data_IF_573954073877
#
_entry.id   IF_573954073877
#
_cell.length_a   1.000
_cell.length_b   1.000
_cell.length_c   1.000
_cell.angle_alpha   90.00
_cell.angle_beta   90.00
_cell.angle_gamma   90.00
#
_symmetry.space_group_name_H-M   'P 1'
#
loop_
_entity.id
_entity.type
_entity.pdbx_description
1 polymer ?
#
# COMPACT_ATOMS: atom_id res chain seq x y z
N UNK A 1 94.92 -65.57 90.15
CA UNK A 1 93.56 -65.24 90.79
C UNK A 1 93.06 -63.63 90.17
N UNK A 2 93.82 -62.72 89.46
CA UNK A 2 93.01 -61.64 88.84
C UNK A 2 91.81 -61.88 88.06
N UNK A 3 92.44 -62.26 86.92
CA UNK A 3 90.81 -62.62 85.73
C UNK A 3 89.51 -62.68 86.05
N UNK A 4 90.04 -63.72 87.30
CA UNK A 4 87.82 -64.16 88.34
C UNK A 4 87.62 -62.72 88.42
N UNK A 5 88.34 -61.97 88.83
CA UNK A 5 87.56 -60.40 89.71
C UNK A 5 87.35 -59.43 88.50
N UNK A 6 87.79 -59.63 87.65
CA UNK A 6 87.76 -58.70 86.13
C UNK A 6 86.29 -59.33 85.48
N UNK A 7 85.92 -60.35 85.60
CA UNK A 7 84.80 -61.36 84.96
C UNK A 7 83.77 -61.09 86.10
N UNK A 8 84.30 -60.95 87.32
CA UNK A 8 83.06 -60.73 88.73
C UNK A 8 82.46 -59.55 88.30
N UNK A 9 83.83 -58.67 88.08
CA UNK A 9 83.07 -56.98 87.97
C UNK A 9 82.43 -56.91 86.39
N UNK A 10 82.65 -57.31 85.60
CA UNK A 10 81.79 -57.18 84.04
C UNK A 10 80.67 -57.48 84.31
N UNK A 11 80.29 -58.86 85.17
CA UNK A 11 78.95 -59.34 85.03
C UNK A 11 77.89 -58.71 86.30
N UNK A 12 78.51 -58.09 87.09
CA UNK A 12 77.76 -57.09 88.11
C UNK A 12 77.84 -55.84 87.57
N UNK A 13 77.89 -55.45 86.75
CA UNK A 13 78.14 -54.12 85.99
C UNK A 13 77.00 -53.87 84.78
N UNK A 14 77.23 -55.60 84.25
CA UNK A 14 76.36 -55.65 83.03
C UNK A 14 74.92 -55.66 83.68
N UNK A 15 74.57 -56.47 84.59
CA UNK A 15 73.33 -56.53 85.71
C UNK A 15 72.82 -55.69 85.99
N UNK A 16 73.36 -54.43 86.63
CA UNK A 16 72.99 -53.12 86.89
C UNK A 16 72.84 -52.32 85.58
N UNK A 17 72.97 -52.17 84.28
CA UNK A 17 73.30 -51.74 83.21
C UNK A 17 72.03 -52.35 82.46
N UNK A 18 71.63 -54.02 82.66
CA UNK A 18 70.33 -54.45 82.39
C UNK A 18 69.26 -54.02 83.17
N UNK A 19 69.67 -53.79 84.32
CA UNK A 19 68.37 -53.44 84.84
C UNK A 19 67.66 -51.90 84.87
N UNK A 20 68.56 -50.66 84.60
CA UNK A 20 68.66 -49.29 84.50
C UNK A 20 67.60 -49.44 83.75
N UNK A 21 68.33 -50.28 82.52
CA UNK A 21 67.38 -50.24 80.97
C UNK A 21 65.77 -50.68 80.98
N UNK A 22 65.94 -51.69 81.46
CA UNK A 22 64.55 -52.26 81.50
C UNK A 22 63.55 -51.15 82.24
N UNK A 23 63.76 -50.21 83.63
CA UNK A 23 63.39 -49.14 83.59
C UNK A 23 62.69 -48.00 83.05
N UNK A 24 63.48 -48.14 82.10
CA UNK A 24 63.80 -46.60 81.31
C UNK A 24 63.05 -47.23 79.70
N UNK A 25 62.38 -48.70 79.39
CA UNK A 25 61.21 -48.68 78.73
C UNK A 25 59.77 -49.14 78.96
N UNK A 26 59.42 -49.13 80.25
CA UNK A 26 58.37 -49.16 80.55
C UNK A 26 57.49 -47.64 80.78
N UNK A 27 57.56 -47.13 80.61
CA UNK A 27 57.33 -45.22 80.51
C UNK A 27 56.83 -44.85 79.57
N UNK A 28 57.64 -45.07 78.43
CA UNK A 28 56.84 -44.58 76.65
C UNK A 28 55.76 -45.18 76.02
N UNK A 29 55.59 -46.58 76.52
CA UNK A 29 54.50 -47.01 75.89
C UNK A 29 52.48 -46.57 75.85
N UNK A 30 52.02 -45.81 77.08
CA UNK A 30 51.09 -45.14 76.63
C UNK A 30 50.60 -44.02 76.04
N UNK A 31 51.98 -43.10 75.83
CA UNK A 31 51.82 -42.21 74.89
C UNK A 31 52.00 -42.16 73.49
N UNK A 32 52.86 -43.13 73.00
CA UNK A 32 52.92 -44.07 71.51
C UNK A 32 51.86 -44.59 70.84
N UNK A 33 50.68 -45.32 72.46
CA UNK A 33 49.41 -45.71 72.02
C UNK A 33 48.30 -44.65 71.83
N UNK A 34 48.75 -43.98 72.54
CA UNK A 34 47.28 -42.28 72.35
C UNK A 34 47.60 -41.71 71.24
N UNK A 35 49.07 -41.11 71.05
CA UNK A 35 49.31 -40.26 70.10
C UNK A 35 48.93 -41.10 68.36
N UNK A 36 49.12 -42.62 68.27
CA UNK A 36 48.81 -43.50 66.85
C UNK A 36 46.91 -43.44 66.94
N UNK A 37 46.41 -43.30 68.24
CA UNK A 37 44.85 -43.17 68.30
C UNK A 37 44.43 -41.97 67.69
N UNK A 38 44.80 -40.59 68.44
CA UNK A 38 44.89 -39.41 67.53
C UNK A 38 44.88 -39.21 66.47
N UNK A 39 46.39 -40.09 66.27
CA UNK A 39 46.50 -39.81 64.28
C UNK A 39 45.53 -40.41 63.28
N UNK A 40 45.36 -41.77 64.20
CA UNK A 40 43.59 -42.47 63.13
C UNK A 40 42.60 -41.89 63.67
N UNK A 41 42.77 -41.05 64.26
CA UNK A 41 41.12 -40.08 64.71
C UNK A 41 41.23 -38.92 64.06
N UNK A 42 42.70 -38.02 63.81
CA UNK A 42 42.73 -37.04 62.83
C UNK A 42 42.96 -37.42 61.59
N UNK A 43 43.53 -38.68 61.00
CA UNK A 43 43.42 -38.86 59.57
C UNK A 43 41.57 -39.24 59.49
N UNK A 44 41.30 -39.95 60.18
CA UNK A 44 40.02 -39.84 59.85
C UNK A 44 39.25 -38.92 59.63
N UNK A 45 39.14 -37.79 60.58
CA UNK A 45 38.17 -36.32 60.58
C UNK A 45 38.86 -35.78 59.48
N UNK A 46 40.39 -35.70 58.96
CA UNK A 46 41.19 -35.50 57.21
C UNK A 46 39.93 -35.97 56.32
N UNK A 47 40.03 -37.08 56.15
CA UNK A 47 39.41 -38.31 54.71
C UNK A 47 38.13 -37.71 54.87
N UNK A 48 37.30 -37.63 55.93
CA UNK A 48 35.60 -36.96 55.86
C UNK A 48 35.72 -35.44 55.57
N UNK A 49 36.94 -34.84 55.92
CA UNK A 49 36.99 -33.21 55.44
C UNK A 49 37.14 -33.43 53.79
N UNK A 50 37.90 -34.11 53.46
CA UNK A 50 38.31 -34.32 52.31
C UNK A 50 37.21 -34.80 51.53
N UNK A 51 36.53 -35.97 51.98
CA UNK A 51 35.24 -36.39 51.65
C UNK A 51 34.05 -34.87 50.98
N UNK A 52 33.99 -34.28 52.16
CA UNK A 52 32.86 -32.98 52.28
C UNK A 52 33.30 -32.05 51.60
N UNK A 53 34.66 -31.67 50.94
CA UNK A 53 35.14 -31.01 50.49
C UNK A 53 35.11 -31.36 48.86
N UNK A 54 35.26 -32.81 48.56
CA UNK A 54 34.55 -33.33 46.74
C UNK A 54 33.31 -33.20 46.95
N UNK A 55 32.16 -33.09 47.58
CA UNK A 55 30.84 -33.38 47.83
C UNK A 55 30.45 -31.90 47.53
N UNK A 56 30.95 -30.79 47.96
CA UNK A 56 30.65 -29.61 48.04
C UNK A 56 31.27 -29.17 46.65
N UNK A 57 32.08 -29.40 46.21
CA UNK A 57 32.61 -29.18 44.62
C UNK A 57 32.11 -29.91 43.88
N UNK A 58 31.33 -31.20 43.76
CA UNK A 58 30.61 -31.84 42.75
C UNK A 58 29.50 -31.01 42.38
N UNK A 59 28.63 -30.36 43.83
CA UNK A 59 27.60 -30.07 44.20
C UNK A 59 27.42 -28.53 43.31
N UNK A 60 28.52 -27.87 43.09
CA UNK A 60 29.01 -26.28 42.99
C UNK A 60 28.87 -26.56 41.32
N UNK A 61 29.71 -27.58 40.97
CA UNK A 61 30.32 -27.91 39.72
C UNK A 61 28.66 -28.23 39.27
N UNK A 62 28.05 -28.71 39.73
CA UNK A 62 26.66 -29.35 39.27
C UNK A 62 25.58 -27.87 39.27
N UNK A 63 25.54 -26.93 40.13
CA UNK A 63 24.98 -25.90 39.72
C UNK A 63 25.43 -24.96 38.67
N UNK A 64 26.79 -24.93 38.43
CA UNK A 64 27.45 -24.11 37.39
C UNK A 64 26.97 -24.21 35.94
N UNK A 65 26.80 -26.05 36.14
CA UNK A 65 26.53 -26.35 34.57
C UNK A 65 24.58 -26.03 34.52
N UNK A 66 24.03 -26.10 35.60
CA UNK A 66 22.41 -25.90 35.62
C UNK A 66 22.31 -23.87 35.04
N UNK A 67 23.60 -23.36 35.74
CA UNK A 67 23.42 -22.01 35.68
C UNK A 67 23.75 -21.89 34.15
N UNK A 68 24.70 -22.18 33.66
CA UNK A 68 25.07 -22.16 32.17
C UNK A 68 24.03 -22.57 31.26
N UNK A 69 23.52 -24.06 31.20
CA UNK A 69 21.94 -24.68 30.74
C UNK A 69 20.99 -23.15 30.47
N UNK A 70 21.34 -22.63 31.60
CA UNK A 70 19.29 -21.61 31.60
C UNK A 70 19.96 -20.37 30.82
N UNK A 71 21.39 -20.14 31.30
CA UNK A 71 21.91 -18.90 30.16
C UNK A 71 21.72 -19.31 28.70
N UNK A 72 22.19 -20.50 28.25
CA UNK A 72 21.98 -20.73 26.94
C UNK A 72 20.52 -20.74 26.99
N UNK A 73 19.34 -21.86 27.05
CA UNK A 73 17.78 -21.49 27.23
C UNK A 73 17.58 -19.81 26.82
N UNK A 74 17.96 -19.14 27.55
CA UNK A 74 17.53 -17.47 28.07
C UNK A 74 18.22 -17.32 26.41
N UNK A 75 19.41 -17.23 26.07
CA UNK A 75 19.70 -16.89 24.97
C UNK A 75 19.39 -16.68 23.55
N UNK A 76 18.86 -18.54 23.81
CA UNK A 76 17.41 -18.96 22.29
C UNK A 76 16.18 -18.22 22.84
N UNK A 77 15.81 -18.03 23.55
CA UNK A 77 14.37 -17.36 23.94
C UNK A 77 14.50 -15.95 22.98
N UNK A 78 15.70 -14.83 23.89
CA UNK A 78 15.95 -14.07 23.39
C UNK A 78 16.35 -13.51 21.83
N UNK A 79 16.81 -14.45 21.04
CA UNK A 79 17.38 -14.64 20.09
C UNK A 79 15.85 -15.33 19.00
N UNK A 80 15.50 -15.80 19.30
CA UNK A 80 13.57 -16.18 18.89
C UNK A 80 12.88 -14.50 19.26
N UNK A 81 12.86 -13.98 20.16
CA UNK A 81 11.88 -13.18 20.12
C UNK A 81 12.49 -12.10 19.63
N UNK A 82 13.72 -11.57 19.52
CA UNK A 82 14.63 -10.97 18.37
C UNK A 82 14.25 -10.81 17.03
N UNK A 83 14.24 -12.38 16.44
CA UNK A 83 13.68 -12.88 15.53
C UNK A 83 12.24 -12.42 15.11
N UNK A 84 11.14 -12.76 16.11
CA UNK A 84 10.28 -12.18 15.93
C UNK A 84 9.40 -10.76 15.67
N UNK A 85 10.15 -10.23 16.58
CA UNK A 85 9.96 -8.83 15.99
C UNK A 85 10.77 -8.05 14.97
N UNK A 86 11.67 -8.60 14.77
CA UNK A 86 11.95 -8.09 13.13
C UNK A 86 11.28 -8.98 12.06
N UNK A 87 10.20 -9.78 12.09
CA UNK A 87 9.60 -10.14 11.43
C UNK A 87 8.67 -9.37 11.61
N UNK A 88 8.13 -9.36 12.53
CA UNK A 88 6.36 -8.51 12.73
C UNK A 88 7.01 -7.03 12.33
N UNK A 89 8.20 -6.02 12.42
CA UNK A 89 8.23 -4.45 12.28
C UNK A 89 9.02 -4.60 10.64
N UNK A 90 9.57 -5.33 10.02
CA UNK A 90 10.33 -5.58 8.66
C UNK A 90 9.01 -6.12 7.63
N UNK A 91 8.08 -6.90 8.16
CA UNK A 91 7.60 -7.12 6.91
C UNK A 91 5.97 -7.06 7.43
N UNK A 92 5.13 -7.29 8.71
CA UNK A 92 3.70 -7.34 8.58
C UNK A 92 3.48 -5.84 9.15
N UNK A 93 4.22 -4.55 9.73
CA UNK A 93 4.10 -3.44 9.63
C UNK A 93 3.68 -2.61 8.01
N UNK A 94 4.72 -3.10 7.22
CA UNK A 94 4.59 -2.13 5.77
C UNK A 94 3.35 -3.13 5.47
N UNK A 95 3.23 -4.39 5.59
CA UNK A 95 2.13 -4.66 5.11
C UNK A 95 0.59 -4.29 5.21
N UNK A 96 0.52 -3.94 6.38
CA UNK A 96 -0.55 -3.64 7.09
C UNK A 96 -0.85 -1.88 6.46
N UNK A 97 0.02 -1.45 6.91
CA UNK A 97 0.20 0.32 6.61
C UNK A 97 0.04 0.37 4.65
N UNK A 98 0.20 -0.59 4.01
CA UNK A 98 -0.09 -0.86 2.69
C UNK A 98 -1.59 -1.16 2.52
N UNK A 99 -2.31 -2.08 3.55
CA UNK A 99 -3.52 -2.32 3.27
C UNK A 99 -4.38 -0.94 3.79
N UNK A 100 -3.64 -0.93 4.95
CA UNK A 100 -4.64 0.62 5.82
C UNK A 100 -4.94 2.11 4.59
N UNK A 101 -3.62 2.27 3.86
CA UNK A 101 -3.61 2.96 2.90
C UNK A 101 -4.37 2.39 1.64
N UNK A 102 -4.52 1.42 1.25
CA UNK A 102 -5.12 1.12 0.00
C UNK A 102 -7.03 1.32 -0.03
N UNK A 103 -7.37 0.60 1.38
CA UNK A 103 -8.78 1.38 2.17
C UNK A 103 -9.15 2.54 2.11
N UNK A 104 -8.21 3.20 3.33
CA UNK A 104 -8.31 4.81 2.93
C UNK A 104 -8.73 5.68 1.46
N UNK A 105 -7.75 5.05 0.43
CA UNK A 105 -7.87 5.91 -0.52
C UNK A 105 -8.94 5.04 -1.52
N UNK A 106 -9.59 3.80 -0.87
CA UNK A 106 -10.47 3.20 -1.58
C UNK A 106 -11.95 4.63 -0.89
N UNK A 107 -11.87 4.36 0.35
CA UNK A 107 -12.91 5.03 1.04
C UNK A 107 -13.00 6.97 0.79
N UNK A 108 -11.73 7.46 0.58
CA UNK A 108 -11.58 8.40 -0.19
C UNK A 108 -12.58 8.88 -1.76
N UNK A 109 -12.01 7.64 -2.53
CA UNK A 109 -13.14 7.54 -3.26
C UNK A 109 -14.12 7.68 -3.25
N UNK A 110 -14.85 6.70 -2.84
CA UNK A 110 -16.34 6.16 -2.45
C UNK A 110 -16.95 7.38 -1.31
N UNK A 111 -16.11 8.13 -1.12
CA UNK A 111 -17.07 9.46 0.33
C UNK A 111 -16.96 10.50 -1.15
N UNK A 112 -16.04 10.70 -2.15
CA UNK A 112 -16.31 11.76 -3.13
C UNK A 112 -17.69 11.35 -4.60
N UNK A 113 -17.86 9.71 -4.68
CA UNK A 113 -18.55 9.16 -5.63
C UNK A 113 -20.15 9.61 -4.92
N UNK A 114 -20.48 9.39 -3.55
CA UNK A 114 -21.58 9.58 -2.92
C UNK A 114 -21.79 10.93 -2.21
N UNK A 115 -20.98 12.26 -2.28
CA UNK A 115 -20.95 13.42 -2.37
C UNK A 115 -21.78 14.37 -3.49
N UNK A 116 -20.74 13.30 -4.91
CA UNK A 116 -21.57 13.72 -5.96
C UNK A 116 -22.82 13.43 -6.09
N UNK A 117 -23.08 11.92 -5.64
CA UNK A 117 -24.69 11.31 -5.84
C UNK A 117 -25.93 12.58 -4.89
N UNK A 118 -25.45 12.47 -4.08
CA UNK A 118 -26.19 13.28 -2.73
C UNK A 118 -26.32 14.63 -3.70
N UNK A 119 -25.28 15.31 -4.04
CA UNK A 119 -25.70 16.85 -4.86
C UNK A 119 -26.49 16.44 -6.05
N UNK A 120 -26.48 15.90 -6.85
CA UNK A 120 -27.35 15.24 -7.44
C UNK A 120 -28.65 14.83 -7.78
N UNK A 121 -28.82 14.52 -6.60
CA UNK A 121 -30.27 14.02 -6.27
C UNK A 121 -30.79 15.25 -5.66
N UNK A 122 -30.06 16.19 -4.47
CA UNK A 122 -30.73 17.31 -4.40
C UNK A 122 -31.12 18.12 -5.15
N UNK A 123 -30.27 18.65 -6.40
CA UNK A 123 -30.56 18.98 -7.65
C UNK A 123 -31.73 18.94 -8.32
N UNK A 124 -31.77 17.18 -8.76
CA UNK A 124 -33.12 17.05 -8.98
C UNK A 124 -34.24 16.96 -8.37
N UNK A 125 -34.14 16.92 -6.71
CA UNK A 125 -35.41 17.10 -5.77
C UNK A 125 -35.67 18.57 -6.22
N UNK A 126 -34.92 19.66 -6.01
CA UNK A 126 -34.73 20.87 -6.51
C UNK A 126 -35.63 21.51 -7.36
N UNK A 127 -35.32 20.69 -8.66
CA UNK A 127 -36.08 20.89 -10.23
C UNK A 127 -37.13 20.84 -10.36
N UNK A 128 -37.37 18.95 -9.30
CA UNK A 128 -38.74 18.41 -9.33
C UNK A 128 -39.73 19.45 -8.60
N UNK A 129 -39.06 20.08 -7.25
CA UNK A 129 -39.87 21.51 -6.74
C UNK A 129 -40.08 22.29 -7.43
N UNK A 130 -39.49 23.00 -8.41
CA UNK A 130 -39.67 24.17 -9.06
C UNK A 130 -40.80 23.68 -9.79
N UNK A 131 -40.67 22.46 -10.90
CA UNK A 131 -41.46 21.76 -11.58
C UNK A 131 -43.13 21.98 -11.02
N UNK A 132 -42.95 21.42 -9.99
CA UNK A 132 -44.61 21.33 -9.31
C UNK A 132 -44.71 22.74 -8.78
N UNK A 133 -44.08 23.56 -9.01
CA UNK A 133 -44.36 25.44 -8.56
C UNK A 133 -44.32 25.99 -10.08
N UNK A 134 -44.38 24.94 -11.43
CA UNK A 134 -44.80 25.52 -12.53
C UNK A 134 -43.87 26.35 -13.18
N UNK A 135 -42.35 26.01 -12.70
CA UNK A 135 -41.53 26.44 -13.62
C UNK A 135 -41.15 24.89 -14.36
N UNK A 136 -40.45 25.39 -15.75
CA UNK A 136 -40.17 24.60 -16.63
C UNK A 136 -38.90 23.51 -16.21
N UNK A 137 -39.48 22.18 -15.98
CA UNK A 137 -38.18 21.42 -15.56
C UNK A 137 -37.09 21.50 -16.38
N UNK A 138 -36.05 22.02 -16.10
CA UNK A 138 -34.73 21.50 -16.14
C UNK A 138 -34.23 20.26 -17.04
N UNK A 139 -34.50 20.21 -18.14
CA UNK A 139 -34.37 19.25 -19.13
C UNK A 139 -32.47 18.38 -18.89
N UNK A 140 -32.76 17.60 -18.65
CA UNK A 140 -31.59 16.82 -18.31
C UNK A 140 -30.92 16.10 -19.54
N UNK A 141 -29.55 16.59 -20.40
CA UNK A 141 -29.26 16.12 -21.43
C UNK A 141 -28.13 14.99 -21.14
N UNK A 142 -28.47 13.68 -21.79
CA UNK A 142 -27.21 12.22 -21.78
C UNK A 142 -25.97 13.47 -22.81
N UNK A 143 -24.70 13.14 -21.98
CA UNK A 143 -23.34 13.39 -22.33
C UNK A 143 -22.32 12.59 -22.17
N UNK A 144 -21.52 12.27 -22.90
CA UNK A 144 -20.18 11.99 -22.55
C UNK A 144 -18.82 11.78 -23.40
N UNK A 145 -17.68 10.84 -23.16
CA UNK A 145 -16.81 11.43 -23.59
C UNK A 145 -15.72 9.98 -23.51
N UNK A 146 -15.18 9.32 -24.92
CA UNK A 146 -14.21 8.33 -24.72
C UNK A 146 -13.25 8.77 -25.29
N UNK A 147 -12.16 7.91 -24.86
CA UNK A 147 -10.78 8.20 -25.44
C UNK A 147 -10.20 6.81 -25.57
N UNK A 148 -9.14 6.79 -26.52
CA UNK A 148 -8.28 5.37 -26.81
C UNK A 148 -6.85 6.10 -26.78
N UNK A 149 -5.81 6.31 -26.07
CA UNK A 149 -5.87 5.30 -24.97
C UNK A 149 -6.97 6.23 -23.77
N UNK A 150 -6.83 5.46 -22.51
CA UNK A 150 -8.28 6.19 -21.46
C UNK A 150 -7.23 7.03 -20.92
N UNK A 151 -5.77 7.32 -20.58
CA UNK A 151 -5.52 8.21 -19.92
C UNK A 151 -5.37 9.49 -20.90
N UNK A 152 -5.58 9.59 -22.29
CA UNK A 152 -5.80 10.98 -23.12
C UNK A 152 -7.25 11.45 -22.23
N UNK A 153 -8.44 10.67 -21.64
CA UNK A 153 -9.75 11.13 -21.35
C UNK A 153 -9.17 12.84 -20.86
N UNK A 154 -8.34 12.96 -19.55
CA UNK A 154 -8.36 13.58 -18.92
C UNK A 154 -7.90 15.19 -19.57
N UNK A 155 -7.24 14.99 -20.81
CA UNK A 155 -6.88 16.23 -21.83
C UNK A 155 -7.87 16.80 -22.54
N UNK A 156 -9.51 15.90 -22.42
CA UNK A 156 -10.45 16.49 -23.05
C UNK A 156 -11.68 17.01 -22.01
N UNK A 157 -11.49 16.22 -20.85
CA UNK A 157 -12.49 17.01 -19.53
C UNK A 157 -12.85 18.27 -20.11
N UNK A 158 -11.57 19.30 -19.52
CA UNK A 158 -11.57 20.59 -19.84
C UNK A 158 -12.24 21.22 -20.58
N UNK A 159 -11.66 20.87 -22.17
CA UNK A 159 -12.28 21.51 -23.14
C UNK A 159 -13.87 21.03 -23.21
N UNK A 160 -14.40 19.85 -22.99
CA UNK A 160 -15.62 19.55 -22.93
C UNK A 160 -16.66 20.05 -21.89
N UNK A 161 -16.01 20.35 -20.78
CA UNK A 161 -16.84 21.09 -19.71
C UNK A 161 -16.91 22.67 -20.33
N UNK A 162 -15.99 23.33 -20.74
CA UNK A 162 -16.01 24.76 -21.14
C UNK A 162 -17.28 24.84 -22.02
N UNK A 163 -17.39 23.91 -23.21
CA UNK A 163 -17.79 23.93 -24.30
C UNK A 163 -19.53 23.56 -23.88
N UNK A 164 -20.11 22.83 -23.17
CA UNK A 164 -21.11 22.32 -22.29
C UNK A 164 -21.53 23.55 -21.44
N UNK A 165 -20.42 24.18 -20.64
CA UNK A 165 -20.31 25.67 -20.23
C UNK A 165 -21.03 27.13 -21.28
N UNK A 166 -20.48 27.31 -22.24
CA UNK A 166 -20.76 27.90 -23.08
C UNK A 166 -21.98 27.93 -23.95
N UNK A 167 -22.69 26.47 -23.77
CA UNK A 167 -24.03 26.19 -24.58
C UNK A 167 -25.42 26.70 -23.35
N UNK A 168 -24.63 27.06 -22.27
CA UNK A 168 -25.62 26.91 -21.18
C UNK A 168 -25.80 25.89 -20.34
N UNK A 169 -24.58 24.80 -20.21
CA UNK A 169 -25.23 23.49 -19.45
C UNK A 169 -24.01 23.52 -18.54
N UNK A 170 -24.89 22.42 -17.75
CA UNK A 170 -23.90 22.60 -16.24
C UNK A 170 -24.03 21.29 -15.99
N UNK A 171 -22.53 20.71 -15.70
CA UNK A 171 -22.59 19.20 -15.22
C UNK A 171 -22.87 19.04 -14.18
N UNK A 172 -23.97 18.31 -13.99
CA UNK A 172 -24.55 17.83 -12.57
C UNK A 172 -23.72 16.34 -11.79
N UNK A 173 -23.54 15.48 -12.82
CA UNK A 173 -23.15 13.96 -12.52
C UNK A 173 -22.28 13.90 -13.39
N UNK A 174 -20.85 13.10 -12.74
CA UNK A 174 -20.25 12.62 -13.91
C UNK A 174 -20.19 10.78 -13.56
N UNK A 175 -20.46 9.78 -14.63
CA UNK A 175 -20.21 8.59 -14.12
C UNK A 175 -19.49 7.70 -15.22
N UNK A 176 -18.36 7.47 -14.84
CA UNK A 176 -16.92 6.83 -15.72
C UNK A 176 -16.72 8.25 -16.83
N UNK A 177 -17.34 7.38 -18.25
CA UNK A 177 -17.48 7.98 -19.72
C UNK A 177 -18.77 8.83 -19.60
N UNK A 178 -19.62 8.65 -19.18
CA UNK A 178 -20.42 9.82 -18.83
C UNK A 178 -21.00 11.09 -18.51
N UNK A 179 -21.55 11.73 -18.53
CA UNK A 179 -22.13 13.31 -18.36
C UNK A 179 -23.34 13.47 -18.13
N UNK A 180 -24.17 13.68 -17.07
CA UNK A 180 -25.32 14.45 -17.16
C UNK A 180 -25.40 15.92 -16.93
N UNK A 181 -25.91 16.44 -18.02
CA UNK A 181 -25.95 18.03 -18.15
C UNK A 181 -27.36 18.33 -18.02
N UNK A 182 -27.48 19.71 -17.45
CA UNK A 182 -28.11 20.20 -16.90
C UNK A 182 -28.52 21.65 -17.59
N UNK A 183 -29.61 22.50 -18.11
CA UNK A 183 -29.53 23.73 -17.88
C UNK A 183 -30.21 24.40 -19.60
N UNK A 184 -30.60 23.40 -20.36
CA UNK A 184 -30.92 23.48 -21.76
C UNK A 184 -31.99 22.57 -22.30
N UNK A 185 -32.96 22.90 -22.63
CA UNK A 185 -33.71 21.41 -23.28
C UNK A 185 -32.83 20.94 -24.74
N UNK A 186 -33.11 19.28 -25.25
CA UNK A 186 -32.49 19.06 -25.98
C UNK A 186 -32.75 19.53 -27.68
N UNK A 187 -34.24 19.91 -27.99
CA UNK A 187 -34.52 20.84 -28.76
C UNK A 187 -33.55 22.26 -29.48
N UNK A 188 -33.49 23.15 -27.82
CA UNK A 188 -32.82 24.15 -28.08
C UNK A 188 -31.62 24.05 -28.18
N UNK A 189 -30.85 23.29 -27.72
CA UNK A 189 -29.75 22.82 -28.28
C UNK A 189 -29.76 21.91 -29.48
N UNK A 190 -30.56 21.23 -30.14
CA UNK A 190 -30.35 20.76 -31.52
C UNK A 190 -30.17 21.70 -32.16
N UNK A 191 -30.97 23.09 -32.22
CA UNK A 191 -30.98 24.47 -33.08
C UNK A 191 -29.67 24.77 -33.60
N UNK A 192 -29.05 25.27 -32.13
CA UNK A 192 -27.76 26.15 -31.57
C UNK A 192 -26.72 25.15 -32.14
N UNK A 193 -26.46 23.82 -32.44
CA UNK A 193 -25.68 22.94 -32.73
C UNK A 193 -25.66 22.68 -34.38
N UNK A 194 -26.69 22.55 -35.03
CA UNK A 194 -27.21 22.66 -36.32
C UNK A 194 -26.19 24.29 -36.86
N UNK A 195 -26.90 25.32 -36.52
CA UNK A 195 -25.86 26.32 -36.66
C UNK A 195 -24.32 26.04 -36.43
N UNK A 196 -24.06 25.68 -35.60
CA UNK A 196 -22.58 25.67 -35.39
C UNK A 196 -21.84 24.60 -36.37
N UNK A 197 -22.77 23.01 -37.07
CA UNK A 197 -22.00 22.34 -37.75
C UNK A 197 -21.71 22.87 -38.78
N UNK A 198 -22.81 23.78 -39.19
CA UNK A 198 -22.50 24.77 -40.31
C UNK A 198 -21.41 25.80 -40.37
N UNK A 199 -21.49 26.90 -39.32
CA UNK A 199 -20.18 27.77 -39.21
C UNK A 199 -18.61 26.54 -39.51
N UNK A 200 -18.69 25.23 -38.68
CA UNK A 200 -17.41 24.83 -38.27
C UNK A 200 -17.29 24.18 -39.99
N UNK A 201 -18.31 23.78 -40.94
CA UNK A 201 -18.02 23.11 -42.46
C UNK A 201 -17.76 24.65 -43.30
N UNK A 202 -18.69 25.44 -43.11
CA UNK A 202 -18.30 26.73 -43.94
C UNK A 202 -16.65 27.27 -43.61
N UNK A 203 -16.14 27.58 -42.59
CA UNK A 203 -14.94 27.56 -41.89
C UNK A 203 -13.82 26.56 -42.15
N UNK A 204 -14.18 25.44 -42.65
CA UNK A 204 -13.48 24.50 -43.10
C UNK A 204 -12.90 24.43 -44.69
N UNK A 205 -13.82 24.50 -45.13
CA UNK A 205 -13.83 25.15 -46.74
C UNK A 205 -13.21 26.28 -46.96
N UNK A 206 -13.38 27.29 -46.54
CA UNK A 206 -12.86 28.95 -46.41
C UNK A 206 -11.77 28.86 -45.72
N UNK A 207 -11.25 28.17 -45.01
CA UNK A 207 -10.03 28.59 -44.31
C UNK A 207 -10.06 29.84 -43.57
N UNK A 208 -11.43 30.65 -43.28
CA UNK A 208 -11.61 31.40 -42.61
C UNK A 208 -11.36 31.48 -40.86
N UNK A 209 -11.15 33.05 -40.48
CA UNK A 209 -10.60 32.86 -38.95
C UNK A 209 -11.48 32.42 -37.88
N UNK A 210 -11.39 32.21 -37.36
CA UNK A 210 -12.29 31.58 -35.87
C UNK A 210 -12.89 32.88 -35.13
N UNK A 211 -14.52 32.98 -35.39
CA UNK A 211 -15.38 33.51 -34.83
C UNK A 211 -15.35 33.13 -33.51
N UNK A 212 -15.32 33.85 -32.68
CA UNK A 212 -15.94 34.00 -31.04
C UNK A 212 -16.67 32.70 -30.49
N UNK A 213 -17.47 32.68 -31.37
CA UNK A 213 -18.86 31.57 -30.71
C UNK A 213 -18.71 30.49 -31.00
N UNK A 214 -17.24 30.00 -32.08
CA UNK A 214 -16.49 28.58 -32.50
C UNK A 214 -15.28 28.46 -31.58
N UNK A 215 -14.92 28.87 -30.59
CA UNK A 215 -13.34 28.81 -29.94
C UNK A 215 -13.63 27.66 -29.32
N UNK A 216 -14.50 27.60 -28.26
CA UNK A 216 -14.94 26.15 -27.56
C UNK A 216 -14.90 24.85 -27.98
N UNK A 217 -15.71 25.11 -29.25
CA UNK A 217 -15.62 24.05 -30.39
C UNK A 217 -14.66 23.72 -30.97
N UNK A 218 -14.05 24.90 -31.31
CA UNK A 218 -12.15 24.44 -31.86
C UNK A 218 -11.39 24.10 -30.60
N UNK A 219 -11.51 23.90 -29.68
CA UNK A 219 -10.75 23.79 -28.58
C UNK A 219 -10.91 22.51 -28.08
N UNK A 220 -11.77 22.06 -28.45
CA UNK A 220 -12.79 20.88 -28.39
C UNK A 220 -12.19 19.80 -28.99
N UNK A 221 -12.90 19.99 -30.45
CA UNK A 221 -12.37 19.27 -31.51
C UNK A 221 -10.66 19.26 -31.93
N UNK A 222 -10.26 20.13 -31.71
CA UNK A 222 -8.73 20.06 -31.89
C UNK A 222 -8.38 19.23 -31.04
N UNK A 223 -8.64 18.96 -29.56
CA UNK A 223 -8.14 18.23 -28.36
C UNK A 223 -8.46 16.74 -28.65
N UNK A 224 -9.77 16.52 -29.50
CA UNK A 224 -10.40 14.97 -29.53
C UNK A 224 -9.62 14.64 -31.07
N UNK A 225 -9.08 15.43 -32.13
CA UNK A 225 -7.95 15.37 -32.71
C UNK A 225 -6.57 14.93 -32.41
N UNK A 226 -6.27 15.33 -31.42
CA UNK A 226 -4.84 15.32 -30.79
C UNK A 226 -4.67 13.75 -29.87
N UNK A 227 -5.62 13.17 -30.23
CA UNK A 227 -5.72 11.97 -29.54
C UNK A 227 -6.08 10.57 -30.45
N UNK A 228 -5.68 9.48 -30.38
CA UNK A 228 -5.33 8.31 -31.31
C UNK A 228 -7.38 7.78 -32.06
N UNK A 229 -7.91 7.57 -31.18
CA UNK A 229 -9.44 7.24 -31.08
C UNK A 229 -10.31 7.83 -30.23
N UNK A 230 -11.67 8.48 -30.06
CA UNK A 230 -12.33 8.45 -29.16
C UNK A 230 -13.61 8.96 -29.51
N UNK A 231 -14.67 9.36 -28.47
CA UNK A 231 -15.39 10.23 -29.10
C UNK A 231 -16.24 10.99 -27.97
N UNK A 232 -17.27 12.07 -28.62
CA UNK A 232 -18.01 12.77 -27.58
C UNK A 232 -19.18 13.18 -27.94
N UNK A 233 -20.18 12.95 -26.70
CA UNK A 233 -21.73 13.69 -26.75
C UNK A 233 -21.73 14.71 -25.61
N UNK A 234 -22.39 15.54 -26.59
CA UNK A 234 -23.15 16.69 -25.75
C UNK A 234 -24.57 16.87 -26.27
N UNK A 235 -25.54 16.17 -25.77
CA UNK A 235 -26.83 16.25 -26.02
C UNK A 235 -27.38 15.62 -27.61
N UNK A 236 -27.86 16.24 -28.57
CA UNK A 236 -27.80 15.94 -29.98
C UNK A 236 -26.49 16.01 -30.31
N UNK A 237 -25.20 16.97 -30.20
CA UNK A 237 -24.16 17.29 -30.72
C UNK A 237 -23.13 15.61 -30.64
N UNK A 238 -22.93 14.97 -31.86
CA UNK A 238 -21.98 13.55 -31.58
C UNK A 238 -20.67 13.73 -32.41
N UNK A 239 -19.46 14.02 -31.90
CA UNK A 239 -18.57 14.04 -32.29
C UNK A 239 -17.30 12.86 -32.34
N UNK A 240 -16.84 12.03 -33.19
CA UNK A 240 -15.82 10.94 -33.31
C UNK A 240 -14.32 11.04 -33.91
N UNK A 241 -13.58 10.78 -33.48
CA UNK A 241 -12.37 10.53 -33.84
C UNK A 241 -11.94 9.15 -34.02
N UNK A 242 -11.55 8.43 -35.53
CA UNK A 242 -10.74 7.41 -35.64
C UNK A 242 -9.73 7.46 -36.50
N UNK A 243 -8.29 7.22 -35.96
CA UNK A 243 -7.24 6.90 -37.05
C UNK A 243 -7.19 8.10 -38.20
N UNK A 244 -8.62 7.49 -38.62
CA UNK A 244 -8.49 8.30 -40.46
C UNK A 244 -9.32 9.50 -40.61
N UNK A 245 -10.22 10.06 -39.81
CA UNK A 245 -11.19 10.43 -39.83
C UNK A 245 -11.37 11.17 -38.20
N UNK A 246 -12.11 12.24 -38.35
CA UNK A 246 -12.61 13.59 -37.40
C UNK A 246 -14.32 13.79 -38.29
N UNK A 247 -14.87 12.88 -37.60
CA UNK A 247 -16.45 13.64 -37.65
C UNK A 247 -17.21 14.20 -36.78
N UNK A 248 -17.97 15.33 -37.53
CA UNK A 248 -19.16 15.94 -36.26
C UNK A 248 -20.28 15.37 -36.94
N UNK A 249 -21.73 15.74 -35.59
CA UNK A 249 -22.98 15.64 -36.12
C UNK A 249 -23.99 16.00 -35.33
N UNK A 250 -25.07 16.41 -35.78
CA UNK A 250 -26.12 16.31 -34.72
C UNK A 250 -27.58 16.04 -35.10
N UNK A 251 -27.87 14.60 -34.17
CA UNK A 251 -28.45 13.79 -33.94
C UNK A 251 -29.99 14.66 -33.50
N UNK A 252 -31.32 13.94 -34.36
CA UNK A 252 -32.90 14.48 -34.10
C UNK A 252 -32.78 14.07 -32.67
N UNK A 253 -33.92 14.62 -31.92
CA UNK A 253 -34.12 14.21 -30.56
C UNK A 253 -35.10 13.03 -30.57
N UNK A 254 -35.77 12.38 -32.32
CA UNK A 254 -36.00 11.26 -32.69
C UNK A 254 -34.66 9.89 -32.82
N UNK A 255 -33.79 10.44 -33.53
CA UNK A 255 -32.34 9.61 -33.29
C UNK A 255 -31.85 9.17 -31.74
N UNK A 256 -31.83 10.17 -30.89
CA UNK A 256 -31.67 10.01 -29.40
C UNK A 256 -32.37 9.01 -29.03
N UNK A 257 -33.58 8.90 -29.27
CA UNK A 257 -34.46 8.13 -28.05
C UNK A 257 -34.15 6.41 -28.93
N UNK A 258 -33.93 6.65 -29.80
CA UNK A 258 -33.35 5.18 -30.56
C UNK A 258 -32.60 4.42 -29.80
N UNK A 259 -32.58 3.13 -29.57
CA UNK A 259 -31.84 1.84 -28.33
C UNK A 259 -30.54 2.56 -29.36
N UNK A 260 -30.36 2.26 -30.71
CA UNK A 260 -28.74 1.77 -31.30
C UNK A 260 -28.05 3.37 -31.37
N UNK A 261 -28.51 4.86 -30.96
CA UNK A 261 -27.82 5.79 -31.03
C UNK A 261 -27.16 6.23 -29.27
N UNK A 262 -27.88 4.97 -28.59
CA UNK A 262 -27.43 4.82 -26.71
C UNK A 262 -26.13 4.29 -27.06
N UNK A 263 -25.27 5.28 -27.85
CA UNK A 263 -23.99 4.29 -27.22
C UNK A 263 -23.12 4.29 -28.69
N UNK A 264 -23.18 5.37 -29.66
CA UNK A 264 -22.45 5.51 -30.60
C UNK A 264 -20.80 6.41 -30.19
N UNK A 265 -20.80 7.19 -29.54
CA UNK A 265 -19.61 7.66 -28.72
C UNK A 265 -18.59 6.64 -28.33
N UNK A 266 -18.69 5.45 -27.91
CA UNK A 266 -18.11 4.24 -27.24
C UNK A 266 -17.38 3.48 -28.08
N UNK A 267 -18.15 3.85 -29.38
CA UNK A 267 -17.21 2.50 -30.84
C UNK A 267 -17.42 3.83 -31.67
N UNK A 268 -16.23 4.58 -31.72
CA UNK A 268 -16.34 6.04 -33.11
C UNK A 268 -16.06 5.05 -34.18
N UNK A 269 -15.62 3.63 -34.46
CA UNK A 269 -15.71 3.25 -36.17
C UNK A 269 -17.26 2.80 -36.67
N UNK A 270 -18.24 2.32 -35.52
CA UNK A 270 -19.29 2.13 -36.08
C UNK A 270 -20.48 3.71 -35.75
N UNK A 271 -19.81 4.77 -35.67
CA UNK A 271 -20.36 5.90 -35.70
C UNK A 271 -20.19 6.56 -37.03
N UNK A 272 -19.11 6.21 -37.37
CA UNK A 272 -18.48 7.29 -38.78
C UNK A 272 -19.57 7.02 -39.70
N UNK A 273 -20.01 5.70 -40.14
CA UNK A 273 -20.93 5.27 -41.36
C UNK A 273 -22.36 5.78 -40.59
N UNK A 274 -22.80 5.77 -40.05
CA UNK A 274 -24.04 6.50 -39.35
C UNK A 274 -23.85 8.03 -39.38
N UNK A 275 -22.92 9.02 -38.84
CA UNK A 275 -22.96 10.15 -39.12
C UNK A 275 -22.71 10.63 -40.64
N UNK A 276 -22.45 9.65 -41.60
CA UNK A 276 -22.00 10.00 -42.71
C UNK A 276 -23.35 10.10 -43.94
N UNK A 277 -24.41 9.47 -43.10
CA UNK A 277 -25.70 9.05 -43.36
C UNK A 277 -26.57 10.31 -43.26
N UNK A 278 -26.18 11.19 -42.01
CA UNK A 278 -26.87 12.36 -41.84
C UNK A 278 -26.84 13.44 -43.16
N UNK A 279 -28.64 14.37 -42.98
CA UNK A 279 -28.26 15.22 -43.52
C UNK A 279 -27.18 16.08 -43.76
N UNK A 280 -26.74 16.45 -44.85
CA UNK A 280 -25.39 17.73 -45.31
C UNK A 280 -25.41 18.85 -44.06
N UNK A 281 -26.42 19.50 -43.94
CA UNK A 281 -26.88 20.79 -42.71
C UNK A 281 -26.59 20.32 -41.31
N UNK A 282 -26.18 18.54 -41.20
CA UNK A 282 -26.63 18.32 -39.96
C UNK A 282 -24.86 17.46 -39.45
N UNK A 283 -24.04 17.22 -40.37
CA UNK A 283 -22.81 16.57 -40.12
C UNK A 283 -21.97 17.75 -41.05
N UNK A 284 -20.41 17.51 -40.32
CA UNK A 284 -19.64 18.25 -40.98
C UNK A 284 -18.27 16.91 -40.62
N UNK A 285 -17.57 17.04 -41.54
CA UNK A 285 -16.29 15.89 -42.12
C UNK A 285 -15.35 16.96 -41.51
N UNK A 286 -14.36 17.27 -40.63
CA UNK A 286 -13.12 17.63 -40.02
C UNK A 286 -12.54 17.37 -40.67
N UNK A 287 -12.01 15.73 -41.26
CA UNK A 287 -10.70 15.57 -41.59
C UNK A 287 -9.26 16.30 -41.81
N UNK A 288 -9.78 16.64 -42.65
CA UNK A 288 -8.68 17.75 -43.98
C UNK A 288 -8.91 19.44 -42.51
N UNK A 289 -9.12 19.74 -41.46
CA UNK A 289 -8.81 20.29 -40.74
C UNK A 289 -7.26 20.23 -40.08
N UNK A 290 -6.97 21.57 -40.22
CA UNK A 290 -5.96 22.02 -39.91
C UNK A 290 -5.34 21.35 -38.50
N UNK A 291 -4.38 20.51 -37.74
CA UNK A 291 -4.79 20.68 -36.07
C UNK A 291 -3.73 22.22 -36.00
N UNK A 292 -4.98 22.62 -35.10
CA UNK A 292 -4.96 23.78 -34.32
C UNK A 292 -3.55 23.64 -33.44
N UNK A 293 -2.29 24.20 -33.64
CA UNK A 293 -1.57 23.83 -33.18
C UNK A 293 -1.47 24.79 -31.50
N UNK A 294 -1.03 24.14 -30.71
CA UNK A 294 -1.28 24.90 -29.41
C UNK A 294 -1.11 26.58 -29.26
N UNK A 295 -1.53 27.02 -28.72
CA UNK A 295 -1.55 28.39 -28.67
C UNK A 295 -0.31 28.66 -27.94
N UNK A 296 0.99 29.13 -28.88
CA UNK A 296 2.37 29.15 -27.55
C UNK A 296 2.51 29.03 -26.45
N UNK A 297 3.15 28.43 -25.42
CA UNK A 297 2.78 28.63 -23.52
C UNK A 297 3.98 30.39 -24.28
N UNK A 298 3.30 31.79 -24.02
CA UNK A 298 4.38 32.69 -23.16
C UNK A 298 4.77 32.96 -21.91
N UNK A 299 5.99 32.69 -22.03
CA UNK A 299 7.48 32.62 -21.08
C UNK A 299 6.67 33.47 -19.66
#
# INVERSE_FOLDING_TARGET
MTVILVLLCLAIAGRELYLAFERKRSAGAPEIADIRTQLTALKGTRDELEGFRASQRERLEGLTAEQDREKESLRETDARIRSLIAQINDRMVPDVNDRLTRQRDALDRLSREVAGLRGHLVGRLDQAVAASLGADPADVVAGGLTAEPAAARSALTGPYERFAERYGLRVELTDRDRYYLSGRSPRGLERDFIDLVRVLRTTSENGGPPGEVTQEARALLGALRGIGQGGLQVGPLLAVRTNKSLLCGVLTLADLRRPETAGLWDHPVDAIPRLRRLPEGRRCDLTAWPALTRPERSR
#
